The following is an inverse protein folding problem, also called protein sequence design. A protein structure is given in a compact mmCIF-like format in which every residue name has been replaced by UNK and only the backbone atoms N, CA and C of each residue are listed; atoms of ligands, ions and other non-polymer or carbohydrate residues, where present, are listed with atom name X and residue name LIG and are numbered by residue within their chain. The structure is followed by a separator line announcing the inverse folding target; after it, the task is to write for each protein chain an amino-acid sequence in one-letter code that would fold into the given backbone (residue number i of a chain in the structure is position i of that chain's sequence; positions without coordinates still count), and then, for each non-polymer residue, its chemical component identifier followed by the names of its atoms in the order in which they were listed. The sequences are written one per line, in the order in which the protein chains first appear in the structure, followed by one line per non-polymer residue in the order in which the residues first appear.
data_IF_855507570166
#
_entry.id   IF_855507570166
#
_cell.length_a   1.000
_cell.length_b   1.000
_cell.length_c   1.000
_cell.angle_alpha   90.00
_cell.angle_beta   90.00
_cell.angle_gamma   90.00
#
_symmetry.space_group_name_H-M   'P 1'
#
loop_
_entity.id
_entity.type
_entity.pdbx_description
1 polymer ?
#
# COMPACT_ATOMS: atom_id res chain seq x y z
N UNK A 1 -11.77 -12.83 3.09
CA UNK A 1 -12.66 -12.74 1.86
C UNK A 1 -13.39 -13.66 2.86
N UNK A 2 -14.45 -13.20 3.94
CA UNK A 2 -15.18 -14.26 4.11
C UNK A 2 -16.64 -14.44 3.43
N UNK A 3 -16.82 -13.91 2.43
CA UNK A 3 -17.74 -13.74 1.00
C UNK A 3 -17.61 -14.25 0.28
N UNK A 4 -17.90 -14.82 -0.67
CA UNK A 4 -17.78 -14.66 -2.34
C UNK A 4 -18.55 -14.00 -3.24
N UNK A 5 -18.03 -13.09 -3.79
CA UNK A 5 -18.59 -12.23 -5.12
C UNK A 5 -19.18 -10.78 -4.27
N UNK A 6 -18.62 -10.73 -2.89
CA UNK A 6 -18.73 -9.48 -2.00
C UNK A 6 -17.63 -9.01 -1.63
N UNK A 7 -17.65 -7.68 -1.21
CA UNK A 7 -16.22 -6.90 -0.79
C UNK A 7 -15.76 -7.66 0.31
N UNK A 8 -14.17 -7.40 0.41
CA UNK A 8 -13.60 -8.14 1.36
C UNK A 8 -12.71 -7.21 2.45
N UNK A 9 -12.92 -7.44 3.69
CA UNK A 9 -11.89 -6.32 4.45
C UNK A 9 -10.62 -6.08 3.98
N UNK A 10 -10.32 -4.94 3.77
CA UNK A 10 -8.98 -4.39 3.80
C UNK A 10 -8.04 -3.93 5.27
N UNK A 11 -6.77 -3.83 5.11
CA UNK A 11 -6.18 -2.49 6.53
C UNK A 11 -5.03 -1.95 5.38
N UNK A 12 -6.20 -0.55 5.25
CA UNK A 12 -4.93 0.62 4.11
C UNK A 12 -4.40 0.80 5.53
N UNK A 13 -3.09 1.02 5.22
CA UNK A 13 -2.37 1.65 6.19
C UNK A 13 -1.61 2.80 5.68
N UNK A 14 -1.77 4.36 6.18
CA UNK A 14 -0.85 5.49 5.82
C UNK A 14 0.06 5.33 6.59
N UNK A 15 1.03 6.01 6.07
CA UNK A 15 2.20 5.86 6.71
C UNK A 15 3.51 7.38 6.29
N UNK A 16 3.91 7.93 7.28
CA UNK A 16 4.56 8.60 6.86
C UNK A 16 6.09 9.54 7.60
N UNK A 17 6.94 9.64 7.30
CA UNK A 17 8.28 9.83 8.24
C UNK A 17 8.16 11.52 8.71
N UNK A 18 8.93 11.16 9.89
CA UNK A 18 8.99 12.62 10.85
C UNK A 18 10.89 12.62 11.38
N UNK A 19 10.75 13.85 11.28
CA UNK A 19 12.09 13.90 11.91
C UNK A 19 12.36 15.49 12.22
N UNK A 20 12.49 15.86 14.15
CA UNK A 20 12.74 16.99 14.75
C UNK A 20 11.16 17.71 14.28
N UNK A 21 9.62 16.54 14.57
CA UNK A 21 8.80 17.42 14.44
C UNK A 21 8.51 17.83 13.02
N UNK A 22 9.47 17.59 12.09
CA UNK A 22 8.78 18.27 10.63
C UNK A 22 8.89 16.75 9.47
N UNK A 23 7.53 17.06 9.63
CA UNK A 23 6.97 15.59 7.79
C UNK A 23 7.41 16.14 6.95
N UNK A 24 8.69 14.76 6.86
CA UNK A 24 9.84 14.37 5.66
C UNK A 24 9.17 14.24 4.37
N UNK A 25 7.59 13.74 3.93
CA UNK A 25 7.00 13.79 3.12
C UNK A 25 6.09 14.91 2.65
N UNK A 26 6.35 15.77 2.98
CA UNK A 26 5.38 16.96 2.78
C UNK A 26 6.85 17.50 1.59
N UNK A 27 6.32 18.23 0.37
CA UNK A 27 7.33 19.17 -0.28
C UNK A 27 6.30 19.78 -1.77
N UNK A 28 7.10 19.47 -2.84
CA UNK A 28 6.78 20.55 -4.03
C UNK A 28 6.31 19.75 -4.88
N UNK A 29 6.50 18.19 -4.87
CA UNK A 29 6.47 17.01 -5.97
C UNK A 29 4.95 17.06 -6.06
N UNK A 30 4.86 15.31 -6.78
CA UNK A 30 3.82 15.39 -7.05
C UNK A 30 2.89 15.03 -6.30
N UNK A 31 1.45 15.65 -6.29
CA UNK A 31 0.44 15.54 -4.91
C UNK A 31 1.00 16.23 -3.66
N UNK A 32 1.50 17.34 -3.62
CA UNK A 32 2.33 18.11 -2.35
C UNK A 32 3.32 17.14 -1.77
N UNK A 33 3.77 15.67 -2.02
CA UNK A 33 5.28 14.80 -1.80
C UNK A 33 6.64 15.64 -1.94
N UNK A 34 7.17 15.19 -0.94
CA UNK A 34 8.89 14.60 -1.00
C UNK A 34 9.33 13.88 -2.25
N UNK A 35 10.68 14.42 -2.77
CA UNK A 35 11.34 13.49 -3.12
C UNK A 35 11.64 12.06 -2.14
N UNK A 36 11.59 12.48 -0.99
CA UNK A 36 11.46 11.48 -0.31
C UNK A 36 10.58 9.97 -0.30
N UNK A 37 9.34 10.94 -0.17
CA UNK A 37 8.24 10.43 -0.20
C UNK A 37 7.92 9.33 -1.34
N UNK A 38 8.09 9.93 -2.58
CA UNK A 38 8.76 9.11 -3.86
C UNK A 38 9.16 8.27 -4.23
N UNK A 39 10.41 8.04 -3.48
CA UNK A 39 11.43 7.24 -3.31
C UNK A 39 11.36 6.10 -1.93
N UNK A 40 10.19 6.52 -1.60
CA UNK A 40 9.83 5.32 -0.16
C UNK A 40 8.75 4.71 -0.77
N UNK A 41 7.60 5.23 -1.81
CA UNK A 41 6.53 4.36 -2.13
C UNK A 41 7.29 3.17 -3.82
N UNK A 42 8.28 4.26 -4.42
CA UNK A 42 9.22 3.23 -5.36
C UNK A 42 9.46 1.95 -4.68
N UNK A 43 10.39 2.24 -3.26
CA UNK A 43 11.00 1.00 -2.56
C UNK A 43 9.52 -0.35 -2.10
N UNK A 44 8.12 0.81 -1.52
CA UNK A 44 7.47 -0.48 -1.33
C UNK A 44 6.76 -1.32 -2.60
N UNK A 45 6.67 0.13 -4.07
CA UNK A 45 6.55 -0.70 -5.18
C UNK A 45 7.34 -1.81 -5.76
N UNK A 46 8.51 -1.75 -5.78
CA UNK A 46 9.68 -2.54 -6.01
C UNK A 46 9.35 -3.93 -5.30
N UNK A 47 9.47 -3.57 -4.19
CA UNK A 47 8.82 -4.84 -2.99
C UNK A 47 8.14 -5.68 -2.74
N UNK A 48 6.85 -5.28 -3.20
CA UNK A 48 5.43 -5.28 -3.11
C UNK A 48 5.48 -6.96 -3.11
N UNK A 49 5.44 -7.71 -3.77
CA UNK A 49 5.67 -9.25 -3.84
C UNK A 49 6.25 -9.86 -2.96
N UNK A 50 7.09 -9.30 -2.07
CA UNK A 50 8.23 -9.91 -1.01
C UNK A 50 7.46 -9.39 0.52
N UNK A 51 6.82 -8.12 0.37
CA UNK A 51 5.77 -7.80 1.35
C UNK A 51 4.37 -8.66 1.47
N UNK A 52 3.91 -9.08 0.50
CA UNK A 52 2.83 -9.32 0.72
C UNK A 52 2.70 -11.05 1.52
N UNK A 53 4.11 -11.14 1.40
CA UNK A 53 4.66 -12.55 2.71
C UNK A 53 4.16 -12.01 4.30
N UNK A 54 4.31 -11.03 4.98
CA UNK A 54 4.02 -10.38 5.94
C UNK A 54 2.97 -9.53 6.11
N UNK A 55 2.57 -8.68 4.71
CA UNK A 55 0.87 -7.82 4.92
C UNK A 55 -0.31 -8.90 4.41
N UNK A 56 -0.21 -10.00 3.46
CA UNK A 56 -1.11 -10.79 3.43
C UNK A 56 -1.03 -12.39 3.57
N UNK A 57 -0.73 -12.40 4.87
CA UNK A 57 0.51 -13.81 5.07
C UNK A 57 -0.29 -15.10 4.97
N UNK A 58 -2.21 -14.89 4.81
CA UNK A 58 -3.40 -15.94 4.37
C UNK A 58 -3.81 -16.33 3.01
N UNK A 59 -3.66 -17.72 2.89
CA UNK A 59 -4.23 -18.00 1.56
C UNK A 59 -5.51 -17.04 1.54
N UNK A 60 -6.52 -17.08 2.64
CA UNK A 60 -7.55 -16.17 2.12
C UNK A 60 -6.94 -14.78 1.67
N UNK A 61 -5.77 -14.06 2.26
CA UNK A 61 -6.02 -12.28 1.42
C UNK A 61 -6.21 -12.85 -0.06
N UNK A 62 -5.11 -13.64 -0.68
CA UNK A 62 -5.13 -13.93 -1.69
C UNK A 62 -6.51 -14.10 -2.77
N UNK A 63 -7.57 -14.70 -2.05
CA UNK A 63 -8.96 -14.33 -2.31
C UNK A 63 -9.67 -13.29 -2.43
N UNK A 64 -9.13 -11.99 -1.74
CA UNK A 64 -9.39 -10.97 -1.62
C UNK A 64 -8.56 -9.87 -3.57
N UNK A 65 -7.15 -10.35 -3.19
CA UNK A 65 -6.57 -10.17 -4.02
C UNK A 65 -7.13 -10.06 -6.05
N UNK A 66 -8.31 -9.92 -6.16
CA UNK A 66 -8.53 -10.19 -7.62
C UNK A 66 -9.27 -9.04 -8.11
N UNK A 67 -9.49 -8.82 -9.20
CA UNK A 67 -9.82 -7.15 -9.78
C UNK A 67 -11.49 -7.31 -9.66
N UNK A 68 -12.26 -6.31 -9.51
CA UNK A 68 -13.86 -5.91 -9.19
C UNK A 68 -14.36 -5.52 -8.04
N UNK A 69 -13.62 -6.39 -6.66
CA UNK A 69 -14.13 -6.00 -5.58
C UNK A 69 -12.92 -4.87 -4.25
N UNK A 70 -13.07 -4.12 -5.40
CA UNK A 70 -12.55 -2.89 -4.47
C UNK A 70 -10.90 -3.00 -3.85
N UNK A 71 -10.05 -4.28 -4.27
CA UNK A 71 -8.79 -4.57 -3.91
C UNK A 71 -7.99 -3.78 -4.79
N UNK A 72 -6.78 -3.61 -4.12
CA UNK A 72 -5.81 -2.95 -5.17
C UNK A 72 -5.18 -4.40 -5.78
N UNK A 73 -4.89 -4.19 -6.63
CA UNK A 73 -3.87 -5.43 -7.42
C UNK A 73 -3.15 -4.89 -8.48
N UNK A 74 -2.71 -3.90 -8.99
CA UNK A 74 -2.22 -3.19 -10.16
C UNK A 74 -1.08 -1.90 -9.42
N UNK A 75 0.34 -2.54 -9.00
CA UNK A 75 1.61 -1.76 -8.69
C UNK A 75 1.90 -0.10 -9.64
N UNK A 76 0.85 0.35 -10.88
CA UNK A 76 1.86 1.03 -11.83
C UNK A 76 1.72 2.44 -11.08
#
# INVERSE_FOLDING_TARGET
KPLFADNGSGMHTHMSLWKDDKPLFAGNGYAGLSDMALFFIGGILRHASALTCITNPTTNSYKRLVPGFEAPVNLA
#
